data_IF_664007617193
#
_entry.id   IF_664007617193
#
_cell.length_a   1.000
_cell.length_b   1.000
_cell.length_c   1.000
_cell.angle_alpha   90.00
_cell.angle_beta   90.00
_cell.angle_gamma   90.00
#
_symmetry.space_group_name_H-M   'P 1'
#
loop_
_entity.id
_entity.type
_entity.pdbx_description
1 polymer ?
#
# COMPACT_ATOMS: atom_id res chain seq x y z
N UNK A 1 4.04 -31.39 -29.07
CA UNK A 1 4.76 -30.55 -28.14
C UNK A 1 6.12 -29.60 -29.07
N UNK A 2 5.69 -28.61 -29.06
CA UNK A 2 6.67 -27.22 -30.25
C UNK A 2 7.84 -27.53 -29.11
N UNK A 3 8.94 -27.38 -29.56
CA UNK A 3 10.12 -27.77 -29.00
C UNK A 3 10.78 -25.93 -28.24
N UNK A 4 10.13 -24.97 -28.50
CA UNK A 4 9.98 -23.80 -28.19
C UNK A 4 9.26 -23.87 -26.45
N UNK A 5 8.39 -24.77 -26.40
CA UNK A 5 7.49 -24.48 -25.15
C UNK A 5 7.92 -24.91 -24.34
N UNK A 6 9.30 -26.15 -24.22
CA UNK A 6 9.48 -27.03 -23.45
C UNK A 6 10.84 -26.46 -23.23
N UNK A 7 11.51 -25.49 -23.87
CA UNK A 7 12.47 -24.50 -23.46
C UNK A 7 12.14 -22.96 -22.71
N UNK A 8 11.13 -22.57 -22.83
CA UNK A 8 10.65 -21.53 -22.26
C UNK A 8 10.60 -22.18 -20.89
N UNK A 9 9.68 -22.96 -20.44
CA UNK A 9 9.73 -23.68 -19.09
C UNK A 9 10.43 -23.75 -18.47
N UNK A 10 11.08 -24.67 -19.28
CA UNK A 10 13.21 -24.67 -18.27
C UNK A 10 13.43 -23.10 -18.30
N UNK A 11 13.43 -22.18 -18.90
CA UNK A 11 14.44 -20.96 -18.65
C UNK A 11 13.16 -20.31 -17.29
N UNK A 12 11.66 -20.62 -17.49
CA UNK A 12 11.02 -20.36 -16.42
C UNK A 12 11.46 -21.13 -15.08
N UNK A 13 11.49 -22.75 -15.09
CA UNK A 13 12.31 -23.24 -13.98
C UNK A 13 13.33 -22.38 -13.45
N UNK A 14 13.71 -21.81 -14.44
CA UNK A 14 15.70 -21.54 -13.80
C UNK A 14 15.53 -20.08 -13.66
N UNK A 15 14.55 -19.52 -13.25
CA UNK A 15 14.01 -18.18 -12.95
C UNK A 15 14.43 -17.41 -14.31
N UNK A 16 14.80 -17.41 -15.50
CA UNK A 16 15.05 -16.44 -16.18
C UNK A 16 14.30 -16.34 -17.37
N UNK A 17 13.53 -15.39 -16.28
CA UNK A 17 11.81 -15.14 -17.34
C UNK A 17 12.50 -14.28 -18.16
N UNK A 18 13.50 -13.44 -18.85
CA UNK A 18 13.38 -12.49 -19.78
C UNK A 18 13.74 -13.19 -21.05
N UNK A 19 14.91 -14.50 -20.47
CA UNK A 19 14.53 -16.14 -21.86
C UNK A 19 13.41 -16.21 -22.30
N UNK A 20 13.09 -16.86 -21.42
CA UNK A 20 11.33 -17.44 -21.23
C UNK A 20 10.64 -16.31 -22.86
N UNK A 21 10.94 -14.94 -21.88
CA UNK A 21 9.89 -13.83 -22.85
C UNK A 21 10.58 -13.89 -24.27
N UNK A 22 11.80 -13.80 -24.43
CA UNK A 22 12.33 -14.03 -25.69
C UNK A 22 11.84 -14.75 -26.83
N UNK A 23 11.81 -16.08 -26.07
CA UNK A 23 11.77 -17.84 -26.90
C UNK A 23 9.62 -17.42 -27.69
N UNK A 24 9.42 -16.74 -26.28
CA UNK A 24 8.21 -16.95 -26.83
C UNK A 24 7.71 -16.02 -28.00
N UNK A 25 7.84 -14.75 -27.56
CA UNK A 25 8.00 -13.74 -29.07
C UNK A 25 8.47 -13.93 -30.43
N UNK A 26 10.17 -14.59 -29.78
CA UNK A 26 10.53 -15.35 -30.73
C UNK A 26 9.93 -16.07 -32.28
N UNK A 27 8.50 -16.90 -31.42
CA UNK A 27 7.49 -18.24 -31.55
C UNK A 27 6.68 -17.02 -31.93
N UNK A 28 6.09 -16.07 -31.65
CA UNK A 28 4.97 -15.05 -31.99
C UNK A 28 3.94 -14.96 -31.33
N UNK A 29 4.41 -16.08 -30.40
CA UNK A 29 3.24 -16.06 -29.22
C UNK A 29 3.40 -15.22 -27.96
N UNK A 30 2.81 -14.23 -28.42
CA UNK A 30 2.56 -12.95 -27.18
C UNK A 30 1.52 -12.95 -25.70
N UNK A 31 0.40 -14.14 -26.05
CA UNK A 31 -0.21 -14.29 -25.35
C UNK A 31 0.13 -15.33 -24.16
N UNK A 32 1.16 -16.16 -24.91
CA UNK A 32 1.93 -17.40 -23.88
C UNK A 32 2.96 -16.50 -22.95
N UNK A 33 3.24 -15.76 -23.07
CA UNK A 33 4.62 -14.47 -22.56
C UNK A 33 3.54 -13.80 -21.34
N UNK A 34 2.52 -13.46 -21.98
CA UNK A 34 1.47 -12.68 -20.94
C UNK A 34 1.19 -13.52 -20.12
N UNK A 35 0.61 -14.66 -20.05
CA UNK A 35 0.23 -15.26 -19.11
C UNK A 35 0.68 -16.11 -18.49
N UNK A 36 2.07 -16.52 -18.63
CA UNK A 36 3.69 -16.47 -18.20
C UNK A 36 3.67 -15.19 -17.05
N UNK A 37 3.83 -14.49 -17.62
CA UNK A 37 3.99 -13.26 -16.28
C UNK A 37 2.66 -13.20 -15.61
N UNK A 38 1.47 -13.40 -15.62
CA UNK A 38 0.53 -13.29 -14.84
C UNK A 38 0.63 -15.01 -13.71
N UNK A 39 0.87 -16.17 -14.39
CA UNK A 39 1.05 -17.28 -13.51
C UNK A 39 2.45 -17.15 -12.95
N UNK A 40 3.22 -15.85 -12.73
CA UNK A 40 4.57 -15.49 -12.02
C UNK A 40 4.28 -14.26 -11.17
N UNK A 41 3.18 -14.11 -11.06
CA UNK A 41 2.18 -12.52 -10.22
C UNK A 41 2.93 -11.36 -10.67
N UNK A 42 3.41 -11.03 -11.69
CA UNK A 42 4.52 -10.44 -12.52
C UNK A 42 3.71 -9.41 -13.71
N UNK A 43 2.28 -8.55 -12.97
CA UNK A 43 1.54 -8.26 -13.59
C UNK A 43 1.83 -6.90 -14.08
N UNK A 44 2.80 -6.18 -13.60
CA UNK A 44 3.36 -4.89 -14.33
C UNK A 44 3.80 -5.60 -15.54
N UNK A 45 5.24 -6.44 -15.55
CA UNK A 45 5.71 -6.84 -16.80
C UNK A 45 5.18 -7.35 -17.64
N UNK A 46 3.78 -7.99 -17.61
CA UNK A 46 2.78 -8.44 -18.24
C UNK A 46 2.21 -7.36 -19.16
N UNK A 47 1.71 -6.42 -18.40
CA UNK A 47 1.10 -4.99 -19.08
C UNK A 47 2.41 -4.08 -19.57
N UNK A 48 3.55 -4.08 -19.20
CA UNK A 48 4.02 -3.28 -20.09
C UNK A 48 4.48 -4.16 -21.28
N UNK A 49 4.71 -5.35 -21.45
CA UNK A 49 5.19 -6.11 -22.82
C UNK A 49 3.77 -6.13 -23.69
N UNK A 50 2.20 -6.32 -22.97
CA UNK A 50 1.27 -6.17 -23.44
C UNK A 50 1.17 -4.42 -24.46
N UNK A 51 1.29 -3.34 -23.67
CA UNK A 51 1.50 -1.80 -24.45
C UNK A 51 2.63 -1.78 -25.51
N UNK A 52 3.67 -2.63 -25.07
CA UNK A 52 5.00 -2.37 -26.14
C UNK A 52 4.44 -2.83 -27.79
N UNK A 53 3.90 -3.89 -27.61
CA UNK A 53 3.37 -4.86 -28.79
C UNK A 53 2.09 -4.25 -28.93
N UNK A 54 1.25 -3.49 -28.69
CA UNK A 54 -0.16 -3.16 -28.94
C UNK A 54 -0.70 -3.97 -28.94
N UNK A 55 -1.42 -4.79 -28.04
CA UNK A 55 -2.05 -6.28 -28.13
C UNK A 55 -3.37 -5.17 -27.99
N UNK A 56 -4.75 -5.85 -28.61
CA UNK A 56 -5.93 -5.20 -28.63
C UNK A 56 -6.47 -4.95 -26.79
N UNK A 57 -5.96 -6.16 -26.14
CA UNK A 57 -6.69 -6.77 -24.92
C UNK A 57 -6.19 -5.61 -23.95
N UNK A 58 -5.04 -4.97 -24.21
CA UNK A 58 -4.04 -3.81 -23.22
C UNK A 58 -4.99 -3.66 -22.54
N UNK A 59 -6.23 -3.23 -22.93
CA UNK A 59 -7.19 -2.33 -22.13
C UNK A 59 -8.14 -3.36 -21.00
N UNK A 60 -8.26 -4.67 -21.49
CA UNK A 60 -9.33 -5.48 -20.58
C UNK A 60 -7.52 -5.80 -19.19
N UNK A 61 -6.52 -5.90 -19.93
CA UNK A 61 -5.43 -6.54 -19.05
C UNK A 61 -4.99 -5.79 -17.95
N UNK A 62 -5.03 -4.26 -18.58
CA UNK A 62 -4.72 -2.81 -17.37
C UNK A 62 -5.89 -3.38 -16.54
N UNK A 63 -7.15 -3.51 -16.77
CA UNK A 63 -8.01 -3.41 -15.46
C UNK A 63 -8.11 -4.75 -14.82
N UNK A 64 -7.53 -5.91 -15.01
CA UNK A 64 -7.66 -7.12 -14.54
C UNK A 64 -6.16 -7.09 -13.63
N UNK A 65 -4.82 -5.55 -14.24
CA UNK A 65 -4.23 -5.67 -13.39
C UNK A 65 -4.02 -4.72 -11.90
N UNK A 66 -5.36 -3.71 -12.49
CA UNK A 66 -5.69 -2.95 -11.45
C UNK A 66 -6.37 -3.70 -10.58
N UNK A 67 -7.31 -4.46 -10.99
CA UNK A 67 -8.06 -5.12 -9.95
C UNK A 67 -7.30 -6.54 -8.90
N UNK A 68 -6.38 -7.00 -9.72
CA UNK A 68 -4.90 -7.22 -8.80
C UNK A 68 -4.61 -6.62 -7.84
N UNK A 69 -4.36 -5.45 -8.48
CA UNK A 69 -3.31 -4.52 -7.63
C UNK A 69 -4.62 -4.22 -6.54
N UNK A 70 -5.54 -3.58 -6.34
CA UNK A 70 -6.98 -3.70 -5.62
C UNK A 70 -6.84 -5.09 -4.59
N UNK A 71 -6.69 -6.54 -5.35
CA UNK A 71 -6.80 -7.71 -4.88
C UNK A 71 -5.66 -8.17 -3.40
N UNK A 72 -4.29 -7.64 -4.22
CA UNK A 72 -2.86 -7.79 -3.80
C UNK A 72 -2.76 -6.56 -2.82
N UNK A 73 -3.72 -5.86 -2.21
CA UNK A 73 -3.47 -4.41 -1.56
C UNK A 73 -2.40 -4.09 -2.18
N UNK A 74 -2.04 -3.47 -2.84
CA UNK A 74 -1.19 -2.17 -3.40
C UNK A 74 -2.16 -0.69 -3.05
N UNK A 75 -3.16 -1.20 -2.85
CA UNK A 75 -3.79 0.12 -1.85
C UNK A 75 -2.43 1.48 -1.38
N UNK A 76 -0.84 0.55 -0.76
CA UNK A 76 -0.15 1.92 -0.79
C UNK A 76 0.32 2.26 -2.07
N UNK A 77 0.28 1.89 -2.86
CA UNK A 77 0.80 2.56 -4.11
C UNK A 77 -0.46 3.61 -4.52
N UNK A 78 -1.69 3.08 -4.48
CA UNK A 78 -2.49 3.83 -4.90
C UNK A 78 -2.89 5.70 -3.86
N UNK A 79 -2.76 4.96 -2.50
CA UNK A 79 -2.20 6.47 -1.32
C UNK A 79 -0.79 7.13 -1.83
N UNK A 80 0.13 6.21 -2.58
CA UNK A 80 1.66 7.24 -2.91
C UNK A 80 1.00 8.01 -4.21
N UNK A 81 0.43 7.35 -4.87
CA UNK A 81 -0.35 8.30 -6.49
C UNK A 81 -0.86 9.63 -6.10
N UNK A 82 -2.09 9.47 -5.25
CA UNK A 82 -2.50 10.50 -4.81
C UNK A 82 -2.26 11.27 -3.78
N UNK A 83 -1.06 10.84 -2.61
CA UNK A 83 -0.16 11.89 -2.43
C UNK A 83 1.08 12.73 -3.17
N UNK A 84 1.06 11.92 -4.45
CA UNK A 84 2.07 12.62 -5.47
C UNK A 84 0.91 13.65 -6.34
N UNK A 85 -0.55 13.49 -6.74
CA UNK A 85 -1.65 14.49 -6.89
C UNK A 85 -1.62 15.71 -6.19
N UNK A 86 -1.09 15.50 -4.90
CA UNK A 86 -1.52 16.47 -3.88
C UNK A 86 -2.87 16.11 -3.12
N UNK A 87 -3.39 15.10 -3.61
CA UNK A 87 -4.94 14.56 -3.19
C UNK A 87 -4.93 13.54 -1.33
N UNK A 88 -4.28 14.40 -0.51
CA UNK A 88 -3.74 13.84 0.66
C UNK A 88 -4.85 13.00 1.75
N UNK A 89 -6.11 13.70 1.45
CA UNK A 89 -7.13 13.02 1.73
C UNK A 89 -7.57 11.97 1.47
N UNK A 90 -7.92 11.50 0.25
CA UNK A 90 -8.16 10.04 -0.86
C UNK A 90 -6.77 9.70 -0.10
N UNK A 91 -5.00 9.61 -0.20
CA UNK A 91 -4.44 8.96 -0.11
C UNK A 91 -4.36 8.47 1.55
N UNK A 92 -5.07 9.02 2.20
CA UNK A 92 -5.32 9.09 3.73
C UNK A 92 -6.36 7.79 3.82
N UNK A 93 -7.53 7.75 2.81
CA UNK A 93 -8.37 6.37 3.09
C UNK A 93 -7.97 5.20 2.28
N UNK A 94 -6.96 5.44 1.18
CA UNK A 94 -6.24 4.05 0.72
C UNK A 94 -5.22 3.49 1.56
N UNK A 95 -4.92 4.22 2.07
CA UNK A 95 -3.51 3.99 3.32
C UNK A 95 -4.23 3.55 4.42
N UNK A 96 -5.52 3.56 4.72
CA UNK A 96 -6.53 2.88 5.52
C UNK A 96 -6.70 1.55 4.80
N UNK A 97 -7.90 1.60 3.93
CA UNK A 97 -7.68 0.78 3.30
C UNK A 97 -6.55 -0.53 2.83
N UNK A 98 -5.66 -0.32 2.49
CA UNK A 98 -4.45 -0.72 2.81
C UNK A 98 -4.09 -1.27 4.06
N UNK A 99 -4.69 -1.58 5.46
CA UNK A 99 -4.28 -1.60 6.26
C UNK A 99 -3.29 -1.00 7.17
N UNK A 100 -2.57 0.38 6.90
CA UNK A 100 -1.48 0.39 7.14
C UNK A 100 -2.11 2.27 7.98
N UNK A 101 -2.48 2.28 8.82
CA UNK A 101 -2.94 3.22 9.66
C UNK A 101 -1.50 4.22 10.29
N UNK A 102 -0.71 3.25 10.81
CA UNK A 102 0.63 4.11 10.58
C UNK A 102 0.70 5.14 9.92
N UNK A 103 0.97 4.65 8.50
CA UNK A 103 0.82 5.65 7.47
C UNK A 103 0.36 6.92 7.11
N UNK A 104 -0.93 6.66 7.14
CA UNK A 104 -1.96 7.73 7.14
C UNK A 104 -1.78 8.58 8.19
N UNK A 105 -1.96 8.32 9.52
CA UNK A 105 -1.49 8.74 10.32
C UNK A 105 -0.23 10.02 10.68
N UNK A 106 1.11 9.63 9.87
CA UNK A 106 2.36 10.03 9.72
C UNK A 106 1.82 11.63 8.39
N UNK A 107 1.11 11.22 7.44
CA UNK A 107 0.77 12.31 6.76
C UNK A 107 -0.44 12.93 7.18
N UNK A 108 -1.31 12.63 8.07
CA UNK A 108 -2.52 13.56 8.57
C UNK A 108 -1.84 14.28 9.78
N UNK A 109 -0.18 14.20 9.87
CA UNK A 109 0.16 15.30 10.96
C UNK A 109 1.39 15.99 10.43
N UNK A 110 1.31 15.69 9.16
CA UNK A 110 2.15 16.26 8.05
C UNK A 110 1.64 18.04 7.56
N UNK A 111 0.30 17.51 7.07
CA UNK A 111 -0.66 18.14 6.18
C UNK A 111 -1.26 18.93 7.24
N UNK A 112 -1.40 20.30 7.62
CA UNK A 112 -1.76 21.17 8.75
C UNK A 112 -3.79 21.12 8.57
N UNK A 113 -3.71 20.58 7.44
CA UNK A 113 -5.38 20.75 6.83
C UNK A 113 -5.94 19.67 7.33
N UNK A 114 -5.56 18.06 7.03
CA UNK A 114 -5.76 17.14 7.66
C UNK A 114 -5.89 17.15 8.76
N UNK A 115 -4.81 17.32 9.61
CA UNK A 115 -4.46 17.60 11.32
C UNK A 115 -5.46 18.29 12.04
N UNK A 116 -6.04 19.68 11.52
CA UNK A 116 -7.26 20.30 11.94
C UNK A 116 -8.78 19.11 11.50
N UNK A 117 -8.83 18.55 10.85
CA UNK A 117 -9.45 17.67 10.59
C UNK A 117 -9.75 16.60 11.60
N UNK A 118 -10.70 17.08 11.93
CA UNK A 118 -11.10 15.95 13.51
C UNK A 118 -11.98 14.61 13.25
N UNK A 119 -12.73 14.33 12.06
CA UNK A 119 -13.29 13.13 11.53
C UNK A 119 -11.96 12.57 10.70
N UNK A 120 -11.06 12.91 9.98
CA UNK A 120 -10.16 12.36 9.43
C UNK A 120 -9.16 11.77 10.79
N UNK A 121 -9.05 12.23 11.94
CA UNK A 121 -8.06 12.08 12.70
C UNK A 121 -8.88 10.86 13.93
N UNK A 122 -10.49 11.07 14.01
CA UNK A 122 -10.89 10.20 14.44
C UNK A 122 -10.71 8.82 13.41
N UNK A 123 -11.10 8.82 12.42
CA UNK A 123 -11.04 7.36 11.59
C UNK A 123 -9.17 6.74 11.59
N UNK A 124 -8.26 7.43 11.60
CA UNK A 124 -7.26 7.26 11.38
C UNK A 124 -6.86 6.46 13.13
N UNK A 125 -7.32 7.30 13.96
CA UNK A 125 -7.00 6.37 15.40
C UNK A 125 -7.72 5.24 15.74
N UNK A 126 -9.19 5.30 15.41
CA UNK A 126 -9.82 4.12 15.33
C UNK A 126 -9.34 2.81 14.50
N UNK A 127 -8.72 3.32 13.14
CA UNK A 127 -8.19 2.47 12.62
C UNK A 127 -6.90 1.68 13.23
N UNK A 128 -5.94 2.70 13.85
CA UNK A 128 -4.39 2.66 14.98
C UNK A 128 -4.96 1.56 15.91
N UNK A 129 -6.18 1.93 16.78
CA UNK A 129 -6.97 1.16 17.62
C UNK A 129 -7.16 -0.19 17.37
N UNK A 130 -7.68 -0.56 16.49
CA UNK A 130 -8.16 -2.16 15.75
C UNK A 130 -7.27 -2.73 15.32
N UNK A 131 -5.97 -2.05 14.40
CA UNK A 131 -4.74 -2.94 14.48
C UNK A 131 -3.45 -3.05 15.44
N UNK A 132 -4.29 -2.80 17.27
CA UNK A 132 -3.26 -2.93 18.01
C UNK A 132 -2.34 -1.78 18.36
N UNK A 133 -2.07 -0.74 17.51
CA UNK A 133 -1.09 0.01 17.09
C UNK A 133 -1.38 1.56 18.17
N UNK A 134 -1.73 0.83 19.42
CA UNK A 134 -1.84 2.18 20.42
C UNK A 134 -1.19 3.60 20.80
N UNK A 135 0.27 2.86 20.85
CA UNK A 135 1.39 4.00 20.43
C UNK A 135 1.70 4.92 20.08
N UNK A 136 1.01 4.90 18.13
CA UNK A 136 0.83 5.71 17.35
C UNK A 136 -0.35 6.59 17.22
N UNK A 137 -1.73 5.25 18.18
CA UNK A 137 -2.77 6.03 18.57
C UNK A 137 -2.70 7.18 19.31
N UNK A 138 -1.38 7.12 20.27
CA UNK A 138 -1.34 8.17 21.13
C UNK A 138 -0.41 9.35 20.94
N UNK A 139 0.33 9.12 20.25
CA UNK A 139 1.13 10.49 19.05
C UNK A 139 0.16 10.86 18.47
N UNK A 140 -0.62 10.29 17.16
CA UNK A 140 -1.57 11.11 16.73
C UNK A 140 -2.15 12.01 17.26
N UNK A 141 -2.65 11.60 18.52
CA UNK A 141 -3.57 12.29 19.64
C UNK A 141 -2.86 13.21 19.96
N UNK A 142 -1.93 13.30 20.72
CA UNK A 142 -0.57 14.21 21.20
C UNK A 142 -0.65 15.19 20.23
N UNK A 143 -0.08 14.95 18.76
CA UNK A 143 0.31 15.75 17.46
C UNK A 143 -1.19 16.90 17.46
N UNK A 144 -2.16 16.35 17.68
CA UNK A 144 -3.74 17.09 17.56
C UNK A 144 -3.95 17.60 18.83
N UNK A 145 -3.16 17.77 19.95
CA UNK A 145 -3.37 18.26 20.63
C UNK A 145 -4.47 17.67 22.02
N UNK A 146 -4.82 16.86 21.41
CA UNK A 146 -5.94 15.83 22.14
C UNK A 146 -5.42 14.95 23.56
N UNK A 147 -4.17 15.37 24.84
CA UNK A 147 -3.58 15.02 25.11
C UNK A 147 -3.84 14.25 26.22
N UNK A 148 -5.66 14.35 26.61
CA UNK A 148 -6.92 13.26 27.18
C UNK A 148 -6.48 11.76 26.45
N UNK A 149 -6.73 11.95 25.35
CA UNK A 149 -7.15 10.87 24.64
C UNK A 149 -5.89 10.08 24.22
N UNK A 150 -5.01 10.98 23.95
CA UNK A 150 -3.34 10.27 23.74
C UNK A 150 -3.17 9.55 25.33
N UNK A 151 -3.29 9.86 26.40
CA UNK A 151 -2.89 8.85 27.62
C UNK A 151 -3.79 7.67 27.79
N UNK A 152 -5.47 8.07 27.51
CA UNK A 152 -5.89 6.74 27.26
C UNK A 152 -5.66 5.75 26.54
N UNK A 153 -5.22 6.26 25.05
CA UNK A 153 -4.81 5.33 23.81
C UNK A 153 -2.99 4.64 24.59
N UNK A 154 -2.28 5.17 25.42
CA UNK A 154 -1.33 4.84 25.86
C UNK A 154 -1.17 4.13 27.02
N UNK A 155 -2.50 4.26 27.83
CA UNK A 155 -2.61 3.02 28.88
C UNK A 155 -3.38 1.97 28.06
N UNK A 156 -3.98 1.81 27.01
CA UNK A 156 -4.25 0.97 26.43
C UNK A 156 -3.16 0.01 25.46
N UNK A 157 -2.56 0.48 25.01
CA UNK A 157 -1.20 0.43 24.82
C UNK A 157 -0.01 -0.26 25.64
N UNK A 158 -0.37 -0.26 27.38
CA UNK A 158 1.03 -0.83 27.80
C UNK A 158 1.88 0.32 28.08
N UNK A 159 2.29 0.94 27.31
CA UNK A 159 2.92 2.17 26.80
C UNK A 159 2.85 3.40 28.11
N UNK A 160 3.05 2.95 29.31
CA UNK A 160 2.76 3.71 30.65
C UNK A 160 4.74 4.57 30.66
N UNK A 161 5.54 4.46 30.25
CA UNK A 161 6.69 5.26 30.45
C UNK A 161 6.12 6.51 29.37
N UNK A 162 5.36 6.66 28.24
CA UNK A 162 4.92 7.99 27.30
C UNK A 162 4.03 8.12 27.97
N UNK A 163 2.88 7.70 28.71
CA UNK A 163 1.83 8.42 29.56
C UNK A 163 2.08 8.89 30.73
N UNK A 164 3.19 8.56 31.54
CA UNK A 164 3.79 9.04 32.18
C UNK A 164 4.54 10.42 32.07
N UNK A 165 5.49 10.77 31.09
CA UNK A 165 6.00 11.64 30.41
C UNK A 165 5.00 12.53 30.10
N UNK A 166 4.17 12.48 29.43
CA UNK A 166 2.94 13.31 28.71
C UNK A 166 1.87 13.58 29.83
N UNK A 167 1.55 12.76 31.07
CA UNK A 167 1.23 13.53 32.79
C UNK A 167 2.13 14.53 33.15
N UNK A 168 2.76 14.39 33.20
CA UNK A 168 3.94 14.85 34.21
C UNK A 168 3.69 16.69 33.25
N UNK A 169 3.99 16.80 31.49
CA UNK A 169 4.04 17.88 31.19
C UNK A 169 2.57 18.41 30.85
N UNK A 170 1.73 17.76 31.31
CA UNK A 170 0.00 18.15 31.47
C UNK A 170 0.12 19.02 32.98
N UNK A 171 0.30 17.79 33.85
CA UNK A 171 0.20 18.58 35.08
C UNK A 171 1.70 18.57 35.76
N UNK A 172 2.58 20.02 35.49
CA UNK A 172 3.81 19.97 36.15
C UNK A 172 3.15 20.48 37.45
N UNK A 173 3.59 20.11 38.62
CA UNK A 173 3.44 20.44 39.86
C UNK A 173 4.10 21.58 40.33
N UNK A 174 3.60 22.67 40.87
CA UNK A 174 3.74 23.56 41.37
C UNK A 174 4.27 23.48 42.90
#
# INVERSE_FOLDING_TARGET
MDHYEVQARLAILEQQFKTAESIYLDNNQLDAAMEMYQDLHKWDEAVQLAEIKGHPDVESLRRAHTQWLLDTHQEERAGQLKEAEGDFSAAINMYLKAGMPAKASRLATSVTELREDPEMISRIATALLKADLFEQAGELHEKVGQQQKALESYRKGHAYSRAVELARHMFPSG
#
